data_IF_188796375984
#
_entry.id   IF_188796375984
#
_cell.length_a   1.000
_cell.length_b   1.000
_cell.length_c   1.000
_cell.angle_alpha   90.00
_cell.angle_beta   90.00
_cell.angle_gamma   90.00
#
_symmetry.space_group_name_H-M   'P 1'
#
loop_
_entity.id
_entity.type
_entity.pdbx_description
1 polymer ?
#
# COMPACT_ATOMS: atom_id res chain seq x y z
N UNK A 1 42.47 -14.84 34.43
CA UNK A 1 41.34 -14.42 35.13
C UNK A 1 40.48 -14.26 34.34
N UNK A 2 39.31 -15.75 34.15
CA UNK A 2 38.47 -15.56 33.22
C UNK A 2 37.17 -14.95 33.88
N UNK A 3 36.15 -14.79 32.83
CA UNK A 3 35.04 -14.73 33.57
C UNK A 3 34.08 -14.68 32.16
N UNK A 4 33.79 -15.97 31.77
CA UNK A 4 32.48 -16.27 31.14
C UNK A 4 30.92 -15.57 31.75
N UNK A 5 30.15 -15.14 30.77
CA UNK A 5 29.10 -14.84 30.82
C UNK A 5 28.18 -15.35 30.27
N UNK A 6 27.61 -16.51 30.68
CA UNK A 6 26.36 -17.49 30.11
C UNK A 6 25.45 -16.34 29.53
N UNK A 7 24.87 -16.45 28.20
CA UNK A 7 23.76 -16.41 27.48
C UNK A 7 22.82 -17.37 27.85
N UNK A 8 21.98 -17.34 28.57
CA UNK A 8 20.56 -17.93 28.80
C UNK A 8 19.77 -18.26 27.61
N UNK A 9 19.94 -18.51 26.88
CA UNK A 9 18.49 -18.50 25.69
C UNK A 9 17.14 -19.37 26.22
N UNK A 10 16.46 -18.34 26.59
CA UNK A 10 14.70 -19.03 27.04
C UNK A 10 14.03 -19.07 25.59
N UNK A 11 14.11 -20.31 24.88
CA UNK A 11 13.33 -20.97 24.24
C UNK A 11 11.86 -21.10 24.83
N UNK A 12 11.31 -20.68 24.51
CA UNK A 12 9.69 -21.02 24.89
C UNK A 12 9.48 -22.16 24.05
N UNK A 13 8.76 -23.06 24.11
CA UNK A 13 8.06 -23.87 22.80
C UNK A 13 7.17 -23.87 23.18
N UNK A 14 6.57 -22.93 22.22
CA UNK A 14 4.66 -23.42 22.57
C UNK A 14 4.45 -23.95 21.94
N UNK A 15 3.99 -25.10 22.40
CA UNK A 15 3.39 -26.96 22.12
C UNK A 15 2.05 -26.24 21.57
N UNK A 16 1.84 -26.48 20.47
CA UNK A 16 0.11 -26.16 19.94
C UNK A 16 -0.04 -27.81 19.64
N UNK A 17 -1.39 -27.70 20.85
CA UNK A 17 -2.21 -28.85 20.77
C UNK A 17 -3.13 -28.84 19.80
N UNK A 18 -2.90 -28.98 18.38
CA UNK A 18 -4.14 -29.40 17.52
C UNK A 18 -5.15 -30.55 18.35
N UNK A 19 -6.13 -30.18 18.50
CA UNK A 19 -7.64 -30.90 19.21
C UNK A 19 -8.84 -30.55 18.89
N UNK A 20 -9.41 -30.24 17.86
CA UNK A 20 -10.59 -30.35 17.05
C UNK A 20 -11.02 -30.59 15.59
N UNK A 21 -11.22 -31.38 14.96
CA UNK A 21 -11.87 -30.88 13.64
C UNK A 21 -13.15 -30.53 13.61
N UNK A 22 -12.96 -29.00 13.63
CA UNK A 22 -14.24 -28.14 13.15
C UNK A 22 -13.87 -28.26 11.23
N UNK A 23 -15.19 -29.35 10.91
CA UNK A 23 -15.70 -28.62 9.25
C UNK A 23 -15.71 -27.72 9.48
N UNK A 24 -15.21 -26.73 8.58
CA UNK A 24 -15.23 -25.47 7.77
C UNK A 24 -16.24 -25.58 7.03
N UNK A 25 -17.60 -25.58 7.02
CA UNK A 25 -18.62 -25.43 6.40
C UNK A 25 -18.37 -24.50 5.25
N UNK A 26 -17.86 -24.39 3.94
CA UNK A 26 -17.27 -23.56 2.71
C UNK A 26 -19.28 -23.16 3.01
N UNK A 27 -19.51 -21.68 3.26
CA UNK A 27 -20.95 -20.91 2.93
C UNK A 27 -20.52 -20.80 1.36
N UNK A 28 -21.87 -21.22 0.62
CA UNK A 28 -21.90 -20.72 -0.63
C UNK A 28 -21.60 -19.29 -0.77
N UNK A 29 -21.02 -18.54 -1.79
CA UNK A 29 -21.03 -17.37 -1.83
C UNK A 29 -22.58 -16.94 -2.51
N UNK A 30 -23.28 -16.55 -1.84
CA UNK A 30 -24.42 -16.16 -2.40
C UNK A 30 -24.38 -14.84 -2.97
N UNK A 31 -24.25 -14.76 -4.55
CA UNK A 31 -24.70 -13.43 -5.31
C UNK A 31 -23.70 -12.38 -5.15
N UNK A 32 -22.97 -12.18 -5.79
CA UNK A 32 -22.70 -10.96 -6.20
C UNK A 32 -23.76 -9.67 -5.83
N UNK A 33 -24.11 -9.07 -5.19
CA UNK A 33 -25.04 -8.09 -4.51
C UNK A 33 -24.15 -6.72 -4.51
N UNK A 34 -23.78 -6.11 -5.10
CA UNK A 34 -23.17 -4.27 -5.42
C UNK A 34 -22.98 -4.44 -3.79
N UNK A 35 -21.73 -4.43 -3.49
CA UNK A 35 -21.24 -3.96 -2.47
C UNK A 35 -21.05 -2.47 -2.80
N UNK A 36 -21.79 -1.83 -2.47
CA UNK A 36 -21.84 -0.35 -2.49
C UNK A 36 -20.67 -0.04 -1.68
N UNK A 37 -20.01 0.72 -2.24
CA UNK A 37 -18.38 0.90 -1.91
C UNK A 37 -18.58 2.14 -1.11
N UNK A 38 -18.78 2.51 0.06
CA UNK A 38 -18.71 3.25 0.88
C UNK A 38 -17.61 4.44 0.95
N UNK A 39 -17.88 5.03 -0.73
CA UNK A 39 -16.51 5.87 -1.02
C UNK A 39 -16.95 7.23 0.32
N UNK A 40 -15.94 7.12 0.89
CA UNK A 40 -15.61 8.24 1.26
C UNK A 40 -15.89 9.77 1.29
N UNK A 41 -17.43 10.27 1.43
CA UNK A 41 -18.00 11.63 1.08
C UNK A 41 -17.57 12.40 1.81
N UNK A 42 -16.15 13.18 1.16
CA UNK A 42 -15.59 13.68 1.51
C UNK A 42 -14.00 14.19 0.99
N UNK A 43 -13.69 13.14 0.86
CA UNK A 43 -12.28 12.71 0.22
C UNK A 43 -12.33 12.50 -1.06
N UNK A 44 -11.79 13.91 -1.83
CA UNK A 44 -12.29 13.84 -3.36
C UNK A 44 -12.09 12.70 -4.44
N UNK A 45 -13.24 12.27 -4.97
CA UNK A 45 -14.07 11.37 -5.98
C UNK A 45 -13.50 12.32 -7.04
N UNK A 46 -11.98 11.65 -7.54
CA UNK A 46 -11.72 12.64 -8.96
C UNK A 46 -12.78 12.67 -10.31
N UNK A 47 -13.34 11.78 -9.88
CA UNK A 47 -14.10 10.88 -10.65
C UNK A 47 -16.05 11.62 -11.08
N UNK A 48 -16.59 12.17 -10.23
CA UNK A 48 -17.72 11.93 -9.51
C UNK A 48 -18.49 13.15 -9.94
N UNK A 49 -17.81 13.93 -10.13
CA UNK A 49 -18.64 15.90 -10.79
C UNK A 49 -17.82 15.91 -11.90
N UNK A 50 -17.50 15.39 -12.78
CA UNK A 50 -16.78 16.12 -13.92
C UNK A 50 -18.09 16.38 -14.99
N UNK A 51 -18.17 17.45 -15.43
CA UNK A 51 -18.93 17.33 -16.72
C UNK A 51 -17.69 17.30 -18.38
N UNK A 52 -16.62 17.34 -17.86
CA UNK A 52 -15.18 17.19 -18.93
C UNK A 52 -15.23 15.75 -18.83
N UNK A 53 -15.09 14.84 -20.83
CA UNK A 53 -14.85 13.98 -20.38
C UNK A 53 -13.15 13.25 -20.39
N UNK A 54 -12.32 13.02 -18.80
CA UNK A 54 -11.08 12.84 -18.64
C UNK A 54 -11.41 11.30 -18.47
N UNK A 55 -9.80 10.50 -19.46
CA UNK A 55 -9.73 9.09 -18.89
C UNK A 55 -9.56 8.78 -17.17
N UNK A 56 -10.39 8.71 -16.45
CA UNK A 56 -10.24 7.57 -15.01
C UNK A 56 -10.09 6.39 -14.98
N UNK A 57 -9.18 5.81 -14.46
CA UNK A 57 -9.46 4.32 -13.89
C UNK A 57 -9.73 4.26 -12.63
N UNK A 58 -10.01 3.28 -12.03
CA UNK A 58 -10.73 2.90 -10.58
C UNK A 58 -9.78 1.72 -10.41
N UNK A 59 -8.63 1.20 -9.43
CA UNK A 59 -8.42 0.24 -9.03
C UNK A 59 -8.61 -0.38 -7.57
N UNK A 60 -9.70 -0.87 -7.61
CA UNK A 60 -10.69 -1.70 -6.12
C UNK A 60 -9.29 -2.19 -5.67
N UNK A 61 -9.73 -2.48 -4.02
CA UNK A 61 -9.05 -2.73 -3.03
C UNK A 61 -8.90 -4.69 -3.87
N UNK A 62 -9.57 -5.10 -4.20
CA UNK A 62 -9.93 -6.49 -4.34
C UNK A 62 -8.40 -6.97 -5.32
N UNK A 63 -8.61 -6.01 -6.47
CA UNK A 63 -7.37 -5.98 -7.72
C UNK A 63 -6.56 -5.71 -7.15
N UNK A 64 -6.21 -4.85 -6.04
CA UNK A 64 -4.96 -4.76 -5.28
C UNK A 64 -4.71 -5.98 -4.57
N UNK A 65 -5.49 -6.70 -3.86
CA UNK A 65 -5.00 -7.69 -3.20
C UNK A 65 -4.95 -8.68 -4.61
N UNK A 66 -5.51 -9.11 -5.18
CA UNK A 66 -5.32 -10.30 -6.16
C UNK A 66 -4.06 -10.51 -6.73
N UNK A 67 -4.09 -9.26 -7.32
CA UNK A 67 -2.50 -9.04 -8.73
C UNK A 67 -1.86 -8.26 -7.81
N UNK A 68 -1.46 -8.06 -6.99
CA UNK A 68 -0.11 -6.83 -6.32
C UNK A 68 0.65 -7.96 -6.22
N UNK A 69 0.30 -9.32 -5.33
CA UNK A 69 1.39 -10.05 -4.52
C UNK A 69 2.09 -9.75 -3.93
N UNK A 70 3.28 -9.91 -3.94
CA UNK A 70 4.68 -9.68 -3.11
C UNK A 70 5.35 -8.11 -3.94
N UNK A 71 4.36 -7.99 -4.80
CA UNK A 71 5.23 -6.56 -5.88
C UNK A 71 5.12 -5.32 -5.05
N UNK A 72 6.32 -4.20 -5.21
CA UNK A 72 6.13 -2.86 -5.00
C UNK A 72 4.60 -2.63 -5.37
N UNK A 73 4.01 -1.68 -4.56
CA UNK A 73 2.64 -0.77 -4.99
C UNK A 73 2.33 -0.35 -5.89
N UNK A 74 3.44 0.68 -6.63
CA UNK A 74 3.54 1.12 -8.04
C UNK A 74 3.37 -0.45 -9.02
N UNK A 75 3.94 -1.16 -8.87
CA UNK A 75 3.86 -2.17 -9.76
C UNK A 75 2.44 -2.44 -10.22
N UNK A 76 1.34 -2.44 -9.14
CA UNK A 76 -0.23 -2.53 -9.92
C UNK A 76 -0.91 -1.72 -10.94
N UNK A 77 -0.28 -0.44 -10.84
CA UNK A 77 -0.38 0.21 -12.58
C UNK A 77 0.10 -0.28 -13.36
N UNK A 78 0.56 -1.31 -14.04
CA UNK A 78 0.98 -2.36 -15.29
C UNK A 78 0.04 -2.70 -15.66
N UNK A 79 -1.05 -2.59 -14.71
CA UNK A 79 -2.78 -2.83 -15.35
C UNK A 79 -3.39 -2.06 -15.88
N UNK A 80 -3.20 -0.22 -15.43
CA UNK A 80 -3.76 0.70 -16.35
C UNK A 80 -3.29 0.78 -17.78
N UNK A 81 -4.46 1.02 -18.71
CA UNK A 81 -3.86 1.74 -19.83
C UNK A 81 -3.09 2.82 -19.90
N UNK A 82 -2.06 3.01 -20.41
CA UNK A 82 -1.24 4.12 -20.86
C UNK A 82 -0.11 4.54 -19.46
N UNK A 83 -0.07 3.80 -18.20
CA UNK A 83 0.35 3.68 -17.21
C UNK A 83 1.92 2.74 -16.98
N UNK A 84 2.90 2.89 -16.74
CA UNK A 84 4.02 2.19 -16.75
C UNK A 84 4.65 2.23 -15.58
N UNK A 85 4.58 1.62 -14.80
CA UNK A 85 5.78 1.52 -13.32
C UNK A 85 6.35 0.42 -13.59
N UNK A 86 7.87 0.56 -13.09
CA UNK A 86 8.96 0.13 -13.09
C UNK A 86 9.63 0.09 -11.69
N UNK A 87 10.89 -0.96 -11.47
CA UNK A 87 11.93 -0.93 -10.10
C UNK A 87 12.70 -0.14 -11.33
N UNK A 88 12.79 1.20 -11.03
CA UNK A 88 14.47 1.77 -11.70
C UNK A 88 15.93 1.51 -11.16
N UNK A 89 16.25 0.92 -9.96
CA UNK A 89 17.59 0.64 -9.44
C UNK A 89 18.00 -1.14 -8.97
N UNK A 90 16.56 -1.39 -8.99
CA UNK A 90 16.55 -2.76 -8.15
C UNK A 90 16.44 -3.27 -7.04
N UNK A 91 16.72 -1.63 -6.08
CA UNK A 91 16.39 -1.24 -4.80
C UNK A 91 14.94 -1.44 -4.15
N UNK A 92 14.73 -1.69 -3.43
CA UNK A 92 13.67 -1.62 -2.15
C UNK A 92 13.23 -0.20 -2.67
N UNK A 93 11.95 -0.14 -2.93
CA UNK A 93 10.63 1.41 -2.61
C UNK A 93 11.56 2.22 -4.17
N UNK A 94 12.53 1.18 -5.07
CA UNK A 94 12.82 2.40 -6.29
C UNK A 94 11.76 2.26 -7.21
N UNK A 95 10.61 2.24 -6.80
CA UNK A 95 9.61 2.02 -8.51
C UNK A 95 9.18 3.38 -8.71
N UNK A 96 9.63 3.31 -10.04
CA UNK A 96 9.21 4.76 -10.68
C UNK A 96 7.57 4.66 -11.87
N UNK A 97 7.43 5.14 -11.87
CA UNK A 97 5.84 5.89 -12.62
C UNK A 97 6.03 7.08 -13.86
N UNK A 98 5.45 6.51 -14.70
CA UNK A 98 5.40 7.08 -15.99
C UNK A 98 3.44 6.73 -16.43
N UNK A 99 3.17 8.36 -16.65
CA UNK A 99 1.77 8.54 -17.37
C UNK A 99 1.94 8.56 -18.63
N UNK A 100 1.25 7.94 -19.77
CA UNK A 100 1.58 8.86 -21.11
C UNK A 100 2.55 9.36 -21.41
N UNK A 101 3.58 8.60 -20.93
CA UNK A 101 5.36 9.40 -21.23
C UNK A 101 5.70 9.95 -20.38
N UNK A 102 4.98 10.76 -19.39
CA UNK A 102 5.57 11.86 -18.78
C UNK A 102 5.81 11.06 -16.72
N UNK A 103 7.28 11.08 -16.52
CA UNK A 103 7.76 10.65 -15.54
C UNK A 103 7.28 11.45 -14.02
N UNK A 104 7.20 10.59 -13.12
CA UNK A 104 6.77 10.70 -12.04
C UNK A 104 6.69 12.14 -11.34
N UNK A 105 7.76 13.26 -11.52
CA UNK A 105 7.88 14.42 -11.22
C UNK A 105 6.66 15.41 -11.89
N UNK A 106 6.36 14.86 -13.11
CA UNK A 106 5.00 15.54 -13.85
C UNK A 106 3.56 14.98 -13.27
N UNK A 107 3.32 13.97 -12.42
CA UNK A 107 2.56 13.45 -11.89
C UNK A 107 1.99 13.81 -10.67
N UNK A 108 1.02 14.38 -10.32
CA UNK A 108 0.22 14.46 -9.13
C UNK A 108 0.21 13.28 -8.42
N UNK A 109 0.85 13.00 -7.22
CA UNK A 109 0.20 11.67 -6.16
C UNK A 109 0.00 11.94 -5.24
N UNK A 110 -1.16 11.43 -4.85
CA UNK A 110 -1.63 11.87 -3.16
C UNK A 110 -2.03 10.66 -2.75
N UNK A 111 -2.43 10.73 -1.23
CA UNK A 111 -2.62 10.36 -0.17
C UNK A 111 -4.20 10.60 0.09
N UNK A 112 -5.68 10.22 0.40
CA UNK A 112 -6.46 11.08 0.26
C UNK A 112 -6.74 12.27 0.01
N UNK A 113 -6.13 12.72 -0.75
CA UNK A 113 -6.23 14.33 -1.45
C UNK A 113 -4.91 14.91 -1.30
N UNK A 114 -4.33 14.27 -0.10
CA UNK A 114 -3.02 15.28 0.26
C UNK A 114 -1.58 14.49 -0.60
N UNK A 115 -1.16 15.53 -1.34
CA UNK A 115 0.28 15.80 -1.61
C UNK A 115 1.03 14.82 -1.57
N UNK A 116 1.70 13.75 -2.12
CA UNK A 116 3.04 12.86 -1.38
C UNK A 116 3.98 13.71 -2.37
N UNK A 117 4.52 14.31 -3.41
CA UNK A 117 5.74 14.26 -4.13
C UNK A 117 6.35 15.52 -3.40
N UNK A 118 7.56 15.11 -2.89
CA UNK A 118 8.93 15.92 -2.72
C UNK A 118 9.00 16.97 -2.94
N UNK A 119 8.73 18.49 -2.26
CA UNK A 119 8.61 19.61 -2.84
C UNK A 119 9.55 20.02 -3.28
N UNK A 120 11.04 19.14 -2.85
CA UNK A 120 11.98 19.91 -3.79
C UNK A 120 12.50 19.44 -4.96
N UNK A 121 12.10 18.38 -5.66
CA UNK A 121 12.20 17.72 -7.04
C UNK A 121 11.00 16.68 -7.22
N UNK A 122 9.73 16.89 -6.94
CA UNK A 122 8.52 16.23 -7.28
C UNK A 122 8.54 14.71 -7.55
N UNK A 123 9.23 14.04 -7.06
CA UNK A 123 9.84 12.57 -7.09
C UNK A 123 8.46 12.28 -5.81
N UNK A 124 8.36 10.85 -5.87
CA UNK A 124 7.91 10.10 -4.51
C UNK A 124 8.48 8.98 -4.57
N UNK A 125 9.28 9.19 -3.13
CA UNK A 125 10.11 7.71 -2.49
C UNK A 125 8.96 7.32 -2.13
N UNK A 126 9.04 6.13 -2.76
CA UNK A 126 7.65 4.96 -2.56
C UNK A 126 8.55 4.03 -1.19
N UNK A 127 9.77 4.15 -0.76
CA UNK A 127 10.51 3.51 0.19
C UNK A 127 9.29 4.07 1.82
N UNK A 128 9.19 5.35 1.70
CA UNK A 128 8.89 5.85 2.65
C UNK A 128 7.19 5.45 2.79
N UNK A 129 6.74 4.96 1.99
CA UNK A 129 4.99 4.42 1.86
C UNK A 129 5.15 2.76 2.02
N UNK A 130 5.85 2.78 2.27
CA UNK A 130 6.05 0.69 2.72
C UNK A 130 4.58 0.13 3.02
N UNK A 131 3.89 -0.64 3.01
CA UNK A 131 2.93 -1.31 2.80
C UNK A 131 1.41 -0.13 2.66
N UNK A 132 1.85 0.66 1.91
CA UNK A 132 0.79 1.15 1.78
C UNK A 132 -0.58 0.65 0.77
N UNK A 133 0.18 -0.76 0.19
CA UNK A 133 -0.90 -0.98 -0.65
C UNK A 133 -1.96 -1.90 0.41
N UNK A 134 -1.83 -2.30 1.98
CA UNK A 134 -2.20 -3.16 3.00
C UNK A 134 -3.53 -2.27 3.32
N UNK A 135 -3.37 -1.33 3.54
CA UNK A 135 -4.08 0.18 3.79
C UNK A 135 -5.06 0.73 2.79
N UNK A 136 -4.65 0.64 1.67
CA UNK A 136 -5.16 0.92 0.17
C UNK A 136 -7.18 0.51 0.26
N UNK A 137 -7.99 1.14 0.23
CA UNK A 137 -9.38 0.82 -0.29
C UNK A 137 -9.15 1.21 -1.95
N UNK A 138 -8.93 2.26 -2.59
CA UNK A 138 -8.94 2.10 -4.27
C UNK A 138 -8.29 2.91 -4.30
N UNK A 139 -7.49 3.06 -5.44
CA UNK A 139 -6.82 4.16 -6.49
C UNK A 139 -7.72 4.91 -7.73
N UNK A 140 -7.06 5.83 -7.85
CA UNK A 140 -7.92 6.44 -8.91
C UNK A 140 -6.80 7.40 -9.60
N UNK A 141 -6.81 6.61 -11.15
CA UNK A 141 -5.66 6.90 -12.11
C UNK A 141 -6.28 8.11 -12.85
N UNK A 142 -5.93 9.31 -12.60
CA UNK A 142 -6.13 10.23 -14.27
C UNK A 142 -5.42 10.18 -14.95
N UNK A 143 -5.84 10.36 -16.25
CA UNK A 143 -4.76 9.87 -17.44
C UNK A 143 -4.82 11.75 -18.15
N UNK A 144 -3.60 12.38 -18.52
CA UNK A 144 -3.48 13.66 -18.62
C UNK A 144 -4.23 14.84 -18.22
N UNK A 145 -4.06 16.45 -18.59
CA UNK A 145 -4.37 17.40 -18.21
C UNK A 145 -6.12 17.39 -17.87
N UNK A 146 -6.23 17.51 -16.56
CA UNK A 146 -7.75 17.56 -16.13
C UNK A 146 -7.65 18.51 -14.97
N UNK A 147 -8.74 19.20 -15.01
CA UNK A 147 -9.28 20.26 -13.82
C UNK A 147 -9.06 19.17 -12.50
N UNK A 148 -7.88 19.10 -11.77
CA UNK A 148 -8.23 18.82 -10.89
C UNK A 148 -8.75 19.46 -9.91
N UNK A 149 -9.53 18.83 -8.80
CA UNK A 149 -9.98 20.08 -7.55
C UNK A 149 -9.23 20.12 -6.57
N UNK A 150 -7.74 19.19 -6.65
CA UNK A 150 -6.54 19.38 -6.14
C UNK A 150 -5.65 19.89 -6.26
N UNK A 151 -4.68 20.30 -5.21
CA UNK A 151 -4.21 21.83 -5.11
C UNK A 151 -2.85 21.59 -6.14
N UNK A 152 -2.07 20.61 -6.80
CA UNK A 152 -1.16 20.22 -7.90
C UNK A 152 -1.68 20.46 -9.22
N UNK A 153 -0.43 21.02 -9.71
CA UNK A 153 -0.85 21.15 -11.06
C UNK A 153 0.04 19.96 -12.03
N UNK A 154 -0.49 19.04 -12.58
CA UNK A 154 0.01 17.85 -13.35
C UNK A 154 -0.26 17.88 -14.79
N UNK A 155 0.54 17.62 -15.41
CA UNK A 155 0.92 17.72 -16.72
C UNK A 155 0.79 16.23 -17.45
N UNK A 156 0.85 15.80 -16.78
CA UNK A 156 0.82 13.81 -16.78
C UNK A 156 -0.35 13.18 -16.16
N UNK A 157 -0.35 13.34 -15.41
CA UNK A 157 -2.08 13.20 -14.63
C UNK A 157 -1.89 13.06 -13.33
N UNK A 158 -2.82 12.32 -12.69
CA UNK A 158 -3.13 12.61 -10.98
C UNK A 158 -3.49 11.00 -10.78
N UNK A 159 -2.84 10.83 -9.58
CA UNK A 159 -3.24 9.62 -8.92
C UNK A 159 -3.49 10.01 -7.51
N UNK A 160 -4.32 9.01 -6.99
CA UNK A 160 -4.87 9.50 -5.73
C UNK A 160 -5.17 8.10 -5.07
N UNK A 161 -4.65 7.81 -3.82
CA UNK A 161 -4.60 6.43 -3.16
C UNK A 161 -5.64 7.23 -2.18
N UNK A 162 -6.70 5.92 -1.84
CA UNK A 162 -7.86 6.16 -0.62
C UNK A 162 -7.63 5.30 0.23
N UNK A 163 -7.45 5.29 1.03
CA UNK A 163 -7.09 4.61 2.23
C UNK A 163 -8.12 3.87 3.06
N UNK A 164 -8.27 2.84 3.65
CA UNK A 164 -9.53 2.20 4.09
C UNK A 164 -10.08 2.94 4.80
N UNK A 165 -11.61 3.46 5.00
CA UNK A 165 -12.21 4.07 6.46
C UNK A 165 -12.39 3.02 7.28
N UNK A 166 -12.87 3.88 8.17
CA UNK A 166 -12.81 3.48 9.75
C UNK A 166 -14.37 2.79 9.80
N UNK A 167 -15.06 2.72 8.96
CA UNK A 167 -16.11 2.57 8.95
C UNK A 167 -16.18 1.21 7.96
N UNK A 168 -15.39 0.50 7.66
CA UNK A 168 -15.08 -0.70 6.97
C UNK A 168 -16.22 -1.64 7.73
N UNK A 169 -16.58 -3.01 7.22
CA UNK A 169 -17.62 -4.27 7.87
C UNK A 169 -16.40 -4.50 8.98
N UNK A 170 -17.39 -5.31 9.70
CA UNK A 170 -16.53 -5.97 11.07
C UNK A 170 -16.00 -7.40 10.59
N UNK A 171 -14.69 -7.39 10.78
CA UNK A 171 -14.01 -8.31 10.35
C UNK A 171 -12.16 -7.89 10.55
N UNK A 172 -11.25 -9.42 10.24
CA UNK A 172 -10.23 -8.91 10.72
C UNK A 172 -9.74 -9.94 9.49
N UNK A 173 -8.40 -10.09 9.07
CA UNK A 173 -7.41 -10.29 8.19
C UNK A 173 -6.31 -10.81 9.07
N UNK A 174 -5.37 -11.42 8.48
CA UNK A 174 -3.95 -12.27 8.93
C UNK A 174 -3.60 -12.41 7.39
N UNK A 175 -2.61 -11.96 6.70
CA UNK A 175 -2.00 -12.44 5.86
C UNK A 175 -0.10 -13.08 6.32
N UNK A 176 0.00 -13.96 5.89
CA UNK A 176 1.67 -14.52 5.87
C UNK A 176 1.65 -14.70 4.25
N UNK A 177 3.21 -13.81 4.12
CA UNK A 177 3.40 -13.92 2.63
C UNK A 177 5.06 -14.48 2.52
N UNK A 178 5.16 -15.53 1.98
CA UNK A 178 6.81 -15.90 1.02
C UNK A 178 7.25 -15.61 0.02
N UNK A 179 8.32 -15.67 0.36
CA UNK A 179 8.98 -15.48 -1.46
C UNK A 179 10.54 -15.40 -1.60
N UNK A 180 11.05 -15.66 -2.76
CA UNK A 180 12.24 -15.76 -3.01
C UNK A 180 13.15 -14.06 -2.31
N UNK A 181 14.22 -14.76 -2.18
CA UNK A 181 15.63 -13.68 -1.35
C UNK A 181 14.97 -13.58 0.18
N UNK A 182 14.54 -14.72 0.82
CA UNK A 182 13.88 -14.64 2.59
C UNK A 182 13.00 -13.95 2.26
N UNK A 183 12.67 -12.84 1.36
CA UNK A 183 11.24 -12.36 1.69
C UNK A 183 9.89 -13.09 2.48
N UNK A 184 9.47 -12.18 3.45
CA UNK A 184 8.55 -13.10 4.32
C UNK A 184 7.56 -11.38 4.73
N UNK A 185 6.01 -11.32 4.23
CA UNK A 185 5.56 -10.78 5.01
C UNK A 185 4.47 -10.95 6.15
N UNK A 186 4.34 -10.19 7.51
CA UNK A 186 3.49 -10.66 8.24
C UNK A 186 2.44 -9.80 8.19
N UNK A 187 1.13 -9.72 7.89
CA UNK A 187 0.15 -8.50 8.59
C UNK A 187 -1.12 -9.31 8.95
N UNK A 188 -1.50 -8.49 9.76
CA UNK A 188 -3.13 -8.40 11.07
C UNK A 188 -3.63 -7.08 10.79
N UNK A 189 -4.76 -7.23 10.43
CA UNK A 189 -5.69 -6.38 10.43
C UNK A 189 -7.73 -6.12 10.93
N UNK A 190 -7.74 -5.45 11.31
CA UNK A 190 -9.03 -6.16 12.44
C UNK A 190 -9.80 -4.35 11.95
N UNK A 191 -11.23 -4.34 11.88
CA UNK A 191 -12.28 -3.63 11.58
C UNK A 191 -13.38 -3.96 12.54
N UNK A 192 -13.69 -2.94 13.44
CA UNK A 192 -14.84 -3.12 14.24
C UNK A 192 -16.63 -3.25 14.01
N UNK A 193 -16.16 -2.44 12.69
CA UNK A 193 -17.65 -1.95 12.18
C UNK A 193 -18.10 -0.57 12.72
N UNK A 194 -19.10 0.03 12.27
CA UNK A 194 -20.03 1.07 12.89
C UNK A 194 -20.31 0.34 13.92
N UNK A 195 -20.62 0.68 15.28
CA UNK A 195 -22.06 0.72 16.29
C UNK A 195 -22.62 1.61 16.00
N UNK A 196 -24.10 1.68 17.25
CA UNK A 196 -25.00 1.97 17.30
C UNK A 196 -25.19 3.21 17.32
N UNK A 197 -23.96 4.06 17.92
CA UNK A 197 -23.55 5.35 18.17
C UNK A 197 -22.93 5.63 17.84
N UNK A 198 -22.68 5.10 16.42
CA UNK A 198 -21.64 5.89 15.08
C UNK A 198 -20.44 5.76 15.23
N UNK A 199 -19.57 5.22 16.36
CA UNK A 199 -18.66 4.97 16.39
C UNK A 199 -17.83 3.71 15.84
N UNK A 200 -17.10 3.65 14.65
CA UNK A 200 -16.28 2.48 14.11
C UNK A 200 -14.34 2.73 14.15
N UNK A 201 -13.92 1.77 14.35
CA UNK A 201 -12.52 1.53 14.21
C UNK A 201 -11.76 0.86 13.15
N UNK A 202 -10.45 1.14 12.80
CA UNK A 202 -10.07 0.09 11.39
C UNK A 202 -8.20 0.28 12.21
N UNK A 203 -7.98 -0.82 12.03
CA UNK A 203 -6.58 -1.02 12.79
C UNK A 203 -5.71 -1.98 12.24
N UNK A 204 -4.90 -2.01 11.68
CA UNK A 204 -3.92 -2.82 10.47
C UNK A 204 -2.43 -2.43 11.13
N UNK A 205 -1.59 -3.85 11.22
CA UNK A 205 0.08 -3.54 11.30
C UNK A 205 0.15 -4.40 10.33
N UNK A 206 1.74 -4.42 10.00
CA UNK A 206 2.08 -5.58 8.88
C UNK A 206 4.04 -5.38 9.07
N UNK A 207 4.46 -6.54 8.94
CA UNK A 207 6.22 -6.40 9.00
C UNK A 207 6.36 -7.34 7.40
N UNK A 208 7.28 -6.84 6.92
CA UNK A 208 8.25 -6.59 5.24
C UNK A 208 9.41 -6.91 5.17
N UNK A 209 10.10 -8.02 5.44
CA UNK A 209 11.55 -8.00 5.32
C UNK A 209 11.89 -9.08 4.39
N UNK A 210 12.86 -8.96 3.58
CA UNK A 210 13.72 -9.56 2.37
C UNK A 210 15.20 -9.09 2.04
N UNK A 211 15.59 -9.42 0.64
CA UNK A 211 16.68 -9.38 -0.04
C UNK A 211 16.07 -9.07 -1.45
N UNK A 212 16.43 -8.33 -2.12
CA UNK A 212 15.75 -8.36 -3.37
C UNK A 212 17.28 -9.13 -3.86
N UNK A 213 17.18 -9.03 -5.44
CA UNK A 213 18.40 -10.45 -6.21
C UNK A 213 19.66 -9.79 -6.25
N UNK A 214 19.92 -8.75 -5.51
CA UNK A 214 21.60 -8.93 -5.75
C UNK A 214 21.93 -8.32 -4.28
N UNK A 215 23.06 -8.82 -4.11
CA UNK A 215 23.32 -9.19 -2.62
C UNK A 215 23.56 -7.78 -2.23
N UNK A 216 23.56 -7.96 -0.62
CA UNK A 216 23.78 -6.68 0.17
C UNK A 216 22.48 -5.64 -0.10
N UNK A 217 21.23 -6.03 -0.47
CA UNK A 217 20.24 -5.63 -0.85
C UNK A 217 18.68 -5.42 0.17
N UNK A 218 19.42 -6.14 1.44
CA UNK A 218 18.28 -6.55 2.36
C UNK A 218 17.68 -5.14 2.72
N UNK A 219 15.81 -5.38 3.14
CA UNK A 219 15.56 -4.65 4.01
C UNK A 219 14.45 -5.22 4.71
N UNK A 220 13.94 -3.74 5.41
CA UNK A 220 12.64 -4.43 6.81
C UNK A 220 12.15 -3.07 6.67
N UNK A 221 10.59 -3.34 6.47
CA UNK A 221 9.90 -2.16 6.68
C UNK A 221 8.55 -2.53 7.35
N UNK A 222 8.08 -1.74 8.11
CA UNK A 222 6.56 -1.90 8.97
C UNK A 222 5.64 -0.85 8.88
N UNK A 223 4.58 -1.36 8.70
CA UNK A 223 3.37 -0.54 8.49
C UNK A 223 2.10 -0.51 9.74
N UNK A 224 1.74 0.71 9.66
CA UNK A 224 0.99 0.35 11.14
C UNK A 224 -0.12 1.73 10.41
N UNK A 225 -1.15 1.76 10.37
CA UNK A 225 -2.17 2.36 10.27
C UNK A 225 -3.39 2.09 11.89
N UNK A 226 -3.60 3.04 11.85
CA UNK A 226 -4.99 3.54 12.63
C UNK A 226 -6.17 4.21 12.43
N UNK A 227 -7.44 4.32 12.44
CA UNK A 227 -8.59 5.08 12.32
C UNK A 227 -9.66 4.89 12.90
N UNK A 228 -10.17 5.90 13.55
CA UNK A 228 -11.27 5.88 14.30
C UNK A 228 -12.38 7.33 13.70
N UNK A 229 -13.19 6.64 13.44
CA UNK A 229 -14.59 7.19 12.89
C UNK A 229 -15.68 7.25 13.80
N UNK A 230 -16.59 8.37 14.11
CA UNK A 230 -17.24 9.15 14.72
C UNK A 230 -18.60 9.26 13.31
N UNK A 231 -19.67 9.14 13.44
CA UNK A 231 -21.03 9.33 12.49
C UNK A 231 -21.92 10.11 13.51
N UNK A 232 -22.36 10.53 14.05
CA UNK A 232 -23.32 10.82 14.97
C UNK A 232 -24.80 11.11 14.70
N UNK A 233 -24.77 11.38 13.42
CA UNK A 233 -25.83 11.59 12.70
C UNK A 233 -25.30 11.38 10.96
N UNK A 234 -26.55 11.60 10.08
CA UNK A 234 -26.35 11.36 8.28
C UNK A 234 -25.21 13.17 7.72
N UNK A 235 -25.36 14.32 8.62
CA UNK A 235 -25.18 15.05 8.31
C UNK A 235 -23.62 14.82 8.58
N UNK A 236 -23.11 14.58 10.12
CA UNK A 236 -21.59 14.34 10.12
C UNK A 236 -21.01 12.97 10.39
N UNK A 237 -19.97 13.38 9.75
CA UNK A 237 -18.83 12.25 9.22
C UNK A 237 -17.47 12.74 10.28
N UNK A 238 -17.03 12.30 11.24
CA UNK A 238 -15.44 12.52 11.51
C UNK A 238 -14.90 11.52 11.44
N UNK A 239 -13.52 11.82 10.59
CA UNK A 239 -12.25 10.36 10.78
C UNK A 239 -11.18 10.91 11.20
N UNK A 240 -10.67 10.55 12.12
CA UNK A 240 -9.01 10.63 12.79
C UNK A 240 -8.37 9.59 11.79
N UNK A 241 -7.11 9.73 11.42
CA UNK A 241 -6.60 8.25 10.50
C UNK A 241 -4.67 8.98 11.24
N UNK A 242 -4.26 8.11 11.42
CA UNK A 242 -2.73 7.71 12.02
C UNK A 242 -2.29 6.76 11.04
N UNK A 243 -1.23 6.62 10.61
CA UNK A 243 -0.56 6.24 9.64
C UNK A 243 1.12 5.86 9.96
N UNK A 244 1.65 5.38 9.76
CA UNK A 244 3.11 5.27 9.31
C UNK A 244 4.17 4.20 8.87
N UNK A 245 5.14 4.72 8.49
CA UNK A 245 6.17 3.19 7.54
C UNK A 245 7.60 3.33 7.89
N UNK A 246 7.74 3.17 9.09
CA UNK A 246 9.09 2.92 9.73
C UNK A 246 10.00 2.00 8.71
N UNK A 247 11.04 2.14 8.52
CA UNK A 247 11.82 1.08 7.48
C UNK A 247 13.42 1.45 7.42
N UNK A 248 13.95 0.37 6.98
CA UNK A 248 15.43 0.74 6.42
C UNK A 248 16.06 -0.29 5.25
N UNK A 249 16.74 0.16 4.41
CA UNK A 249 16.96 -0.57 3.50
C UNK A 249 18.72 -0.55 3.15
N UNK A 250 19.27 -1.55 2.87
CA UNK A 250 20.41 -1.40 2.25
C UNK A 250 20.20 -0.91 0.10
N UNK A 251 20.54 0.13 -0.05
CA UNK A 251 20.06 0.56 -1.31
C UNK A 251 21.63 0.39 -2.54
N UNK A 252 21.41 -0.16 -3.53
CA UNK A 252 22.13 -0.47 -4.70
C UNK A 252 22.32 1.10 -4.81
N UNK A 253 24.21 1.74 -5.18
CA UNK A 253 24.53 2.66 -5.35
C UNK A 253 24.08 2.90 -7.10
N UNK A 254 24.10 3.84 -7.68
CA UNK A 254 24.38 4.45 -9.00
C UNK A 254 23.81 2.95 -10.08
N UNK A 255 23.10 2.88 -11.15
CA UNK A 255 23.26 1.60 -12.11
C UNK A 255 24.36 1.70 -12.92
N UNK A 256 25.28 0.55 -12.99
CA UNK A 256 26.86 0.61 -13.50
C UNK A 256 26.15 0.69 -14.89
N UNK A 257 27.36 1.52 -15.46
CA UNK A 257 27.58 1.40 -16.91
C UNK A 257 27.81 0.24 -17.50
N UNK A 258 27.75 0.33 -19.39
CA UNK A 258 27.70 -1.05 -19.94
C UNK A 258 29.62 -1.12 -19.75
N UNK A 259 30.08 0.11 -19.90
CA UNK A 259 31.45 -0.64 -19.86
C UNK A 259 31.99 -0.89 -18.30
N UNK A 260 31.34 -0.62 -17.09
CA UNK A 260 31.96 -1.36 -15.93
C UNK A 260 31.26 -2.64 -15.86
N UNK A 261 30.17 -3.01 -16.25
CA UNK A 261 29.78 -4.45 -16.86
C UNK A 261 30.38 -5.02 -17.48
N UNK A 262 31.00 -4.72 -18.28
CA UNK A 262 31.96 -5.61 -19.73
C UNK A 262 33.02 -5.33 -18.80
N UNK A 263 33.43 -4.65 -17.80
CA UNK A 263 35.18 -5.00 -17.25
C UNK A 263 35.17 -5.16 -16.04
N UNK A 264 34.16 -5.57 -15.12
CA UNK A 264 33.86 -6.00 -13.48
C UNK A 264 32.82 -7.19 -13.45
N UNK A 265 32.40 -7.53 -14.64
CA UNK A 265 31.64 -8.81 -13.94
C UNK A 265 30.25 -8.14 -13.64
N UNK A 266 29.31 -9.04 -13.46
CA UNK A 266 28.45 -8.98 -12.72
C UNK A 266 28.85 -9.17 -11.01
#
# INVERSE_FOLDING_TARGET
>A
MNLNFFKKSVIASFTFTIAGSYFVQAQEVGNERDIEEIVLVGVADIAKHRKTPVAVSTIKETTIIEKLGNQEFPEILNNTPSVYATKAGGGFGDSRINIRGFNQRNIAVMVNGIPINDMLNGDVYWSNWTGISDVTSSMQVQRGLGASKLAIVSVGGTMNILTRSADKKKGGVVTLGLGNDGYHKSLFAYNTGKNLKGWSASFLMARTAGALYADGTDFEGYNYYFALGYQPNKIHDLQFTFTGAPQWHHQRGAAPTINEYINYGS
#
